data_IF_264061695981
#
_entry.id   IF_264061695981
#
_cell.length_a   1.000
_cell.length_b   1.000
_cell.length_c   1.000
_cell.angle_alpha   90.00
_cell.angle_beta   90.00
_cell.angle_gamma   90.00
#
_symmetry.space_group_name_H-M   'P 1'
#
loop_
_entity.id
_entity.type
_entity.pdbx_description
1 polymer ?
#
# COMPACT_ATOMS: atom_id res chain seq x y z
N UNK A 1 5.90 16.96 -1.69
CA UNK A 1 5.73 15.89 -2.06
C UNK A 1 4.50 15.18 -1.08
N UNK A 2 5.31 14.90 -0.32
CA UNK A 2 4.22 13.99 1.00
C UNK A 2 2.82 14.45 1.51
N UNK A 3 2.96 15.87 1.48
CA UNK A 3 1.64 16.91 1.76
C UNK A 3 0.67 17.05 0.66
N UNK A 4 1.42 16.55 -0.36
CA UNK A 4 0.65 17.22 -1.39
C UNK A 4 -0.29 15.59 -1.67
N UNK A 5 0.41 14.67 -1.68
CA UNK A 5 0.06 13.53 -1.62
C UNK A 5 -1.20 13.50 -0.54
N UNK A 6 -1.19 13.46 0.43
CA UNK A 6 -1.84 13.66 1.98
C UNK A 6 -3.31 14.41 0.97
N UNK A 7 -3.31 15.61 0.95
CA UNK A 7 -3.98 16.41 0.73
C UNK A 7 -4.61 15.89 -0.50
N UNK A 8 -4.45 15.17 -1.83
CA UNK A 8 -5.02 14.51 -2.81
C UNK A 8 -5.81 13.08 -2.47
N UNK A 9 -5.31 12.62 -1.43
CA UNK A 9 -5.96 11.17 -1.27
C UNK A 9 -6.36 10.81 0.33
N UNK A 10 -6.15 11.78 1.60
CA UNK A 10 -6.94 12.01 2.69
C UNK A 10 -8.62 11.98 2.08
N UNK A 11 -9.20 12.55 1.39
CA UNK A 11 -10.80 12.37 1.56
C UNK A 11 -11.19 11.37 1.10
N UNK A 12 -10.35 10.70 0.47
CA UNK A 12 -10.98 9.86 -0.26
C UNK A 12 -10.89 8.26 1.13
N UNK A 13 -9.51 8.05 1.51
CA UNK A 13 -9.66 7.46 3.00
C UNK A 13 -10.92 7.75 4.09
N UNK A 14 -10.95 9.14 3.68
CA UNK A 14 -12.37 9.90 4.61
C UNK A 14 -13.41 9.12 4.75
N UNK A 15 -13.90 8.91 3.23
CA UNK A 15 -14.93 8.96 2.49
C UNK A 15 -15.05 7.19 2.58
N UNK A 16 -13.65 6.72 2.61
CA UNK A 16 -14.30 4.96 2.27
C UNK A 16 -14.46 4.42 4.04
N UNK A 17 -13.84 5.04 5.18
CA UNK A 17 -13.97 5.01 6.26
C UNK A 17 -14.60 5.25 6.99
N UNK A 18 -15.63 6.49 7.04
CA UNK A 18 -16.81 7.29 7.41
C UNK A 18 -18.26 6.54 6.96
N UNK A 19 -17.91 6.44 5.74
CA UNK A 19 -19.54 5.74 4.62
C UNK A 19 -19.57 4.17 5.50
N UNK A 20 -18.14 3.58 5.85
CA UNK A 20 -18.53 2.58 6.32
C UNK A 20 -18.51 1.70 7.53
N UNK A 21 -19.02 1.66 8.22
CA UNK A 21 -18.56 0.74 9.95
C UNK A 21 -17.96 -0.41 10.39
N UNK A 22 -16.79 -0.28 9.32
CA UNK A 22 -15.74 -1.47 9.62
C UNK A 22 -15.64 -1.86 11.41
N UNK A 23 -15.16 -2.96 11.25
CA UNK A 23 -14.75 -3.50 12.41
C UNK A 23 -13.95 -4.95 12.63
N UNK A 24 -13.24 -4.90 13.68
CA UNK A 24 -12.25 -5.76 13.54
C UNK A 24 -10.72 -5.67 11.76
N UNK A 25 -10.49 -4.86 11.63
CA UNK A 25 -9.85 -4.34 10.04
C UNK A 25 -8.68 -3.66 10.21
N UNK A 26 -7.90 -3.50 9.42
CA UNK A 26 -6.78 -2.86 9.03
C UNK A 26 -6.80 -1.95 7.86
N UNK A 27 -5.90 -0.87 8.38
CA UNK A 27 -6.40 -0.28 6.85
C UNK A 27 -4.87 0.13 5.98
N UNK A 28 -4.48 -0.05 4.94
CA UNK A 28 -3.41 -0.05 4.30
C UNK A 28 -3.82 1.39 2.96
N UNK A 29 -2.39 2.06 3.10
CA UNK A 29 -2.33 2.95 2.23
C UNK A 29 -0.93 2.82 1.37
N UNK A 30 -0.87 3.30 0.26
CA UNK A 30 0.11 3.26 -0.73
C UNK A 30 1.41 3.60 0.25
N UNK A 31 2.43 3.11 -0.27
CA UNK A 31 3.80 2.97 -0.50
C UNK A 31 4.60 3.25 -1.47
N UNK A 32 5.49 4.35 -0.93
CA UNK A 32 6.82 4.55 -2.36
C UNK A 32 8.22 4.52 -1.55
N UNK A 33 9.05 4.41 -2.31
CA UNK A 33 9.99 4.04 -1.83
C UNK A 33 10.63 5.96 -1.94
N UNK A 34 12.36 6.00 -1.19
CA UNK A 34 12.41 7.60 -1.08
C UNK A 34 13.02 8.00 -2.09
N UNK A 35 13.65 7.04 -3.34
CA UNK A 35 13.77 7.12 -4.84
C UNK A 35 12.85 7.11 -5.99
N UNK A 36 11.41 7.34 -5.21
CA UNK A 36 10.87 6.44 -6.46
C UNK A 36 10.36 8.35 -7.27
N UNK A 37 10.58 7.75 -8.46
CA UNK A 37 11.07 8.63 -9.48
C UNK A 37 9.11 9.79 -10.20
N UNK A 38 9.10 10.78 -8.55
CA UNK A 38 7.72 11.26 -9.09
C UNK A 38 8.37 12.56 -10.36
N UNK A 39 7.03 12.37 -10.85
CA UNK A 39 7.03 13.75 -12.28
C UNK A 39 7.65 13.26 -13.27
N UNK A 40 8.48 11.92 -13.72
CA UNK A 40 9.21 11.36 -14.50
C UNK A 40 8.41 10.32 -15.60
N UNK A 41 7.42 10.00 -15.09
CA UNK A 41 6.52 8.85 -16.15
C UNK A 41 7.33 7.25 -15.90
N UNK A 42 8.54 7.27 -15.69
CA UNK A 42 9.62 6.61 -15.27
C UNK A 42 9.08 5.63 -14.32
N UNK A 43 8.57 5.76 -13.13
CA UNK A 43 8.49 4.81 -11.97
C UNK A 43 7.63 3.20 -12.28
N UNK A 44 8.06 2.46 -11.21
CA UNK A 44 7.03 1.61 -11.50
C UNK A 44 6.62 1.05 -10.09
N UNK A 45 4.90 0.87 -10.45
CA UNK A 45 4.14 1.08 -9.68
C UNK A 45 3.51 -0.68 -9.34
N UNK A 46 3.96 -1.73 -8.24
CA UNK A 46 3.53 -2.97 -8.03
C UNK A 46 1.74 -2.70 -6.84
N UNK A 47 0.91 -3.72 -7.63
CA UNK A 47 -0.18 -3.98 -7.25
C UNK A 47 -0.38 -5.24 -6.82
N UNK A 48 -0.39 -5.07 -5.83
CA UNK A 48 -1.35 -6.41 -4.89
C UNK A 48 -2.90 -6.09 -4.35
N UNK A 49 -3.02 -7.59 -3.64
CA UNK A 49 -4.58 -7.85 -3.38
C UNK A 49 -5.25 -6.96 -2.16
N UNK A 50 -4.37 -7.12 -1.26
CA UNK A 50 -4.58 -6.33 0.11
C UNK A 50 -4.02 -7.02 1.21
N UNK A 51 -3.40 -6.33 2.25
CA UNK A 51 -2.81 -6.90 3.19
C UNK A 51 -3.32 -8.26 4.26
N UNK A 52 -2.32 -8.70 4.57
CA UNK A 52 -2.70 -9.96 5.07
C UNK A 52 -2.64 -9.86 6.71
N UNK A 53 -3.53 -8.37 7.80
CA UNK A 53 -3.13 -8.36 8.65
C UNK A 53 -2.13 -6.72 8.41
N UNK A 54 -2.45 -6.24 8.88
CA UNK A 54 -1.30 -4.79 9.33
C UNK A 54 -1.01 -4.12 10.90
N UNK A 55 -0.53 -2.82 10.28
CA UNK A 55 0.36 -2.16 11.43
C UNK A 55 -0.68 -2.02 12.76
N UNK A 56 -2.05 -1.47 12.23
CA UNK A 56 -3.06 -1.20 13.31
C UNK A 56 -4.27 -1.19 12.85
N UNK A 57 -4.98 -1.29 14.01
CA UNK A 57 -6.60 -1.55 13.78
C UNK A 57 -7.20 -0.28 14.07
N UNK A 58 -6.67 1.29 14.35
CA UNK A 58 -7.00 2.46 14.08
C UNK A 58 -8.14 2.44 12.79
N UNK A 59 -9.55 2.83 13.00
CA UNK A 59 -9.66 3.50 12.12
C UNK A 59 -10.23 5.34 12.05
N UNK A 60 -9.83 5.91 12.71
CA UNK A 60 -9.61 7.41 12.57
C UNK A 60 -8.70 7.94 11.92
N UNK A 61 -9.62 8.05 10.76
CA UNK A 61 -8.68 8.64 9.48
C UNK A 61 -7.88 9.80 9.74
N UNK A 62 -8.34 10.87 10.70
CA UNK A 62 -7.31 11.90 10.92
C UNK A 62 -5.92 10.98 11.64
N UNK A 63 -6.18 10.09 12.70
CA UNK A 63 -5.11 9.23 13.22
C UNK A 63 -4.42 8.56 12.36
N UNK A 64 -4.70 7.93 11.33
CA UNK A 64 -3.91 6.99 10.66
C UNK A 64 -3.18 7.72 9.36
N UNK A 65 -3.62 9.31 9.06
CA UNK A 65 -2.92 10.31 8.41
C UNK A 65 -1.99 11.46 9.09
N UNK A 66 -2.01 11.41 10.56
CA UNK A 66 -1.70 12.42 11.29
C UNK A 66 0.05 11.80 11.52
N UNK A 67 1.08 12.23 11.05
CA UNK A 67 2.19 12.24 10.36
C UNK A 67 2.96 11.79 12.03
N UNK A 68 2.58 12.40 13.41
CA UNK A 68 3.24 12.20 14.81
C UNK A 68 2.77 11.23 15.37
N UNK A 69 1.68 10.19 14.63
CA UNK A 69 1.00 9.04 14.94
C UNK A 69 1.58 7.97 14.80
N UNK A 70 2.53 7.00 15.47
CA UNK A 70 3.67 6.13 15.06
C UNK A 70 3.07 4.88 14.25
N UNK A 71 1.45 5.03 14.96
CA UNK A 71 0.77 3.81 14.36
C UNK A 71 0.17 4.46 12.40
N UNK A 72 0.91 5.49 12.07
CA UNK A 72 0.04 5.87 10.90
C UNK A 72 0.05 4.87 10.04
N UNK A 73 -0.65 4.74 8.68
CA UNK A 73 -0.91 3.92 7.68
C UNK A 73 0.11 4.58 6.84
N UNK A 74 -0.25 6.10 6.63
CA UNK A 74 0.33 7.39 5.81
C UNK A 74 1.49 7.57 6.16
N UNK A 75 2.57 7.58 4.95
CA UNK A 75 4.14 8.23 4.80
C UNK A 75 4.33 7.85 5.99
N UNK A 76 4.52 6.64 6.26
CA UNK A 76 5.19 5.43 7.41
C UNK A 76 6.76 5.60 7.64
N UNK A 77 7.21 5.80 8.55
CA UNK A 77 8.59 6.34 9.01
C UNK A 77 9.89 5.17 8.11
N UNK A 78 9.02 4.62 8.31
CA UNK A 78 10.27 3.26 7.21
C UNK A 78 9.62 3.12 5.77
N UNK A 79 8.87 3.96 5.72
CA UNK A 79 7.67 3.20 3.96
C UNK A 79 7.66 2.30 3.29
N UNK A 80 8.89 2.04 2.29
CA UNK A 80 9.06 1.01 1.37
C UNK A 80 10.73 0.20 2.28
N UNK A 81 11.10 0.59 2.72
CA UNK A 81 12.73 0.39 3.30
C UNK A 81 12.23 -1.13 4.56
N UNK A 82 11.16 -1.00 5.31
CA UNK A 82 10.54 -2.22 5.97
C UNK A 82 10.80 -3.42 4.77
N UNK A 83 10.58 -3.82 4.28
CA UNK A 83 10.39 -4.70 2.68
C UNK A 83 11.92 -5.25 2.85
N UNK A 84 13.07 -4.06 2.95
CA UNK A 84 14.45 -4.37 3.18
C UNK A 84 14.84 -5.06 4.61
N UNK A 85 14.36 -4.07 5.53
CA UNK A 85 14.51 -4.72 7.27
C UNK A 85 14.38 -6.06 7.10
N UNK A 86 12.89 -6.46 6.53
CA UNK A 86 12.44 -7.85 6.86
C UNK A 86 13.06 -9.10 6.19
N UNK A 87 13.84 -8.38 5.16
CA UNK A 87 14.38 -9.52 4.37
C UNK A 87 14.98 -10.58 5.22
N UNK A 88 14.54 -12.21 5.28
CA UNK A 88 16.14 -12.99 5.75
C UNK A 88 15.47 -12.99 7.40
N UNK A 89 14.53 -12.44 7.81
CA UNK A 89 13.70 -12.26 9.15
C UNK A 89 14.06 -13.10 10.02
N UNK A 90 14.36 -14.06 11.24
CA UNK A 90 13.99 -14.97 11.48
C UNK A 90 13.13 -15.02 12.03
N UNK A 91 12.28 -14.24 13.03
CA UNK A 91 11.28 -14.21 14.01
C UNK A 91 10.51 -13.42 13.09
N UNK A 92 8.84 -13.83 12.90
CA UNK A 92 7.56 -12.98 12.31
C UNK A 92 8.07 -12.69 10.52
N UNK A 93 7.75 -11.96 10.33
CA UNK A 93 7.38 -11.77 8.64
C UNK A 93 8.44 -12.05 7.87
N UNK A 94 8.73 -12.07 7.04
CA UNK A 94 9.71 -12.47 6.27
C UNK A 94 9.88 -12.35 4.61
N UNK A 95 9.97 -11.13 4.19
CA UNK A 95 9.97 -10.44 2.95
C UNK A 95 10.50 -11.49 1.64
N UNK A 96 11.73 -12.10 1.96
CA UNK A 96 12.34 -12.68 1.29
C UNK A 96 11.85 -14.32 0.63
N UNK A 97 11.08 -14.94 1.83
CA UNK A 97 10.01 -16.28 2.07
C UNK A 97 8.35 -15.63 0.96
N UNK A 98 7.94 -14.72 1.21
CA UNK A 98 6.64 -13.88 -0.07
C UNK A 98 7.38 -13.92 -1.32
N UNK A 99 6.06 -14.61 -2.01
CA UNK A 99 6.42 -14.90 -3.50
C UNK A 99 6.45 -13.53 -4.03
N UNK A 100 5.16 -12.37 -3.35
CA UNK A 100 5.35 -11.52 -3.84
C UNK A 100 6.36 -11.00 -3.90
N UNK A 101 6.67 -10.41 -2.69
CA UNK A 101 8.15 -10.02 -2.69
C UNK A 101 9.22 -9.95 -3.60
N UNK A 102 9.33 -11.27 -3.48
CA UNK A 102 10.26 -12.47 -4.28
C UNK A 102 10.29 -11.81 -6.07
N UNK A 103 8.97 -11.90 -6.87
CA UNK A 103 8.78 -11.26 -7.68
C UNK A 103 9.01 -9.82 -7.83
N UNK A 104 8.67 -9.40 -7.24
CA UNK A 104 8.74 -7.45 -7.04
C UNK A 104 10.37 -7.39 -7.45
N UNK A 105 11.38 -8.30 -6.31
CA UNK A 105 12.72 -7.79 -6.04
C UNK A 105 13.16 -7.85 -7.48
N UNK A 106 12.91 -9.34 -8.42
CA UNK A 106 13.59 -9.61 -9.78
C UNK A 106 13.32 -8.79 -10.52
N UNK A 107 11.99 -7.81 -10.67
CA UNK A 107 11.31 -7.40 -12.03
C UNK A 107 12.53 -6.06 -12.26
N UNK A 108 12.40 -5.22 -9.96
CA UNK A 108 13.16 -4.22 -10.23
C UNK A 108 14.44 -3.98 -10.46
N UNK A 109 14.82 -5.13 -9.87
CA UNK A 109 16.67 -5.54 -9.87
C UNK A 109 16.99 -5.24 -11.42
N UNK A 110 16.09 -5.75 -12.15
CA UNK A 110 16.60 -5.36 -13.24
C UNK A 110 16.85 -4.09 -14.00
N UNK A 111 16.20 -3.17 -13.44
CA UNK A 111 16.27 -1.90 -13.46
C UNK A 111 16.92 -0.96 -12.45
N UNK A 112 16.77 -1.43 -11.27
CA UNK A 112 17.17 -0.25 -10.29
C UNK A 112 18.13 -1.38 -9.41
N UNK A 113 19.40 -1.88 -9.59
CA UNK A 113 20.50 -3.04 -9.28
C UNK A 113 20.59 -3.25 -7.57
N UNK A 114 20.29 -1.46 -7.92
CA UNK A 114 21.00 -1.19 -5.72
C UNK A 114 19.48 -0.83 -4.92
N UNK A 115 19.57 -0.88 -3.93
CA UNK A 115 18.04 -0.41 -2.99
C UNK A 115 17.06 -0.37 -3.96
N UNK A 116 16.36 -1.51 -4.70
CA UNK A 116 15.58 -1.56 -5.87
C UNK A 116 13.91 -1.06 -5.05
N UNK A 117 14.47 -1.38 -3.96
CA UNK A 117 12.87 -1.24 -2.89
C UNK A 117 12.78 0.25 -2.20
N UNK A 118 13.59 1.26 -2.59
CA UNK A 118 13.60 2.78 -2.59
C UNK A 118 13.37 3.32 -3.97
N UNK A 119 13.04 2.27 -5.42
CA UNK A 119 13.05 3.18 -6.48
C UNK A 119 11.47 2.41 -7.22
N UNK A 120 10.39 2.09 -6.54
CA UNK A 120 9.65 1.57 -6.79
C UNK A 120 8.13 2.10 -5.48
N UNK A 121 7.00 2.12 -6.00
CA UNK A 121 5.87 1.90 -5.35
C UNK A 121 5.19 0.86 -5.01
N UNK A 122 4.23 0.66 -4.49
CA UNK A 122 3.42 -0.52 -3.93
C UNK A 122 2.04 -0.04 -3.44
N UNK A 123 1.10 -0.55 -3.98
CA UNK A 123 -0.69 -0.29 -3.63
C UNK A 123 -1.42 -1.45 -3.54
N UNK A 124 -2.30 -1.87 -3.06
CA UNK A 124 -3.16 -3.00 -2.69
C UNK A 124 -4.55 -2.46 -3.49
N UNK A 125 -5.29 -3.49 -4.42
CA UNK A 125 -6.65 -3.11 -4.76
C UNK A 125 -7.98 -2.94 -3.48
N UNK A 126 -7.35 -3.84 -2.93
CA UNK A 126 -8.36 -3.43 -1.42
C UNK A 126 -7.55 -2.97 -0.44
N UNK A 127 -8.10 -1.77 0.19
CA UNK A 127 -7.75 -0.91 1.14
C UNK A 127 -7.65 -1.30 2.26
N UNK A 128 -8.74 -1.67 2.65
CA UNK A 128 -9.38 -2.80 4.56
C UNK A 128 -9.36 -4.59 4.25
N UNK A 129 -8.80 -4.77 5.14
CA UNK A 129 -8.54 -6.41 4.85
C UNK A 129 -9.20 -6.70 6.82
N UNK A 130 -9.14 -8.27 6.74
CA UNK A 130 -9.58 -8.50 8.03
C UNK A 130 -7.72 -8.31 8.95
N UNK A 131 -8.13 -7.83 10.28
CA UNK A 131 -6.67 -7.22 10.98
C UNK A 131 -6.12 -8.61 11.51
N UNK A 132 -6.90 -9.53 11.62
CA UNK A 132 -6.44 -11.24 12.50
C UNK A 132 -5.68 -11.81 11.06
N UNK A 133 -5.71 -11.26 9.49
CA UNK A 133 -4.90 -11.76 8.18
C UNK A 133 -6.09 -12.38 7.69
N UNK A 134 -5.81 -12.92 6.47
CA UNK A 134 -6.31 -13.04 5.31
C UNK A 134 -7.03 -12.18 4.51
N UNK A 135 -7.53 -12.45 3.42
CA UNK A 135 -8.13 -11.77 1.64
C UNK A 135 -9.40 -10.87 3.02
N UNK A 136 -9.81 -9.78 2.61
CA UNK A 136 -11.19 -9.07 2.74
C UNK A 136 -12.30 -10.21 2.07
N UNK A 137 -13.67 -10.97 2.76
CA UNK A 137 -14.32 -11.77 2.05
C UNK A 137 -15.53 -10.28 0.94
N UNK A 138 -16.39 -11.15 0.62
CA UNK A 138 -16.87 -10.84 -0.51
C UNK A 138 -17.89 -9.62 0.08
N UNK A 139 -18.63 -9.60 1.66
CA UNK A 139 -18.72 -8.48 2.18
C UNK A 139 -18.33 -7.49 1.82
N UNK A 140 -17.05 -7.73 2.61
CA UNK A 140 -15.68 -6.15 2.84
C UNK A 140 -15.51 -6.36 1.42
N UNK A 141 -15.36 -6.79 0.31
CA UNK A 141 -14.84 -6.41 -1.00
C UNK A 141 -16.16 -5.48 -1.34
N UNK A 142 -17.21 -6.00 -1.64
CA UNK A 142 -18.22 -5.24 -1.79
C UNK A 142 -18.34 -4.16 -1.07
N UNK A 143 -17.93 -3.86 -0.06
CA UNK A 143 -18.50 -2.74 0.65
C UNK A 143 -17.52 -1.63 0.64
N UNK A 144 -16.04 -2.00 0.00
CA UNK A 144 -15.07 -1.04 -0.21
C UNK A 144 -14.85 -0.57 -1.47
N UNK A 145 -15.34 -1.48 -2.57
CA UNK A 145 -14.89 -2.02 -4.07
C UNK A 145 -15.03 -0.31 -4.42
N UNK A 146 -16.07 0.47 -4.77
CA UNK A 146 -16.15 1.94 -5.26
C UNK A 146 -15.01 3.06 -4.64
N UNK A 147 -15.18 2.74 -3.60
CA UNK A 147 -13.80 3.61 -2.52
C UNK A 147 -12.66 3.32 -3.08
N UNK A 148 -12.20 1.78 -2.90
CA UNK A 148 -10.59 1.39 -3.60
C UNK A 148 -10.64 1.98 -5.24
N UNK A 149 -11.52 2.14 -5.98
CA UNK A 149 -11.60 2.31 -7.43
C UNK A 149 -10.74 4.07 -7.56
N UNK A 150 -11.77 4.54 -6.46
CA UNK A 150 -11.90 5.71 -7.20
C UNK A 150 -9.82 6.59 -5.99
N UNK A 151 -9.35 5.91 -4.69
CA UNK A 151 -8.42 6.09 -4.34
C UNK A 151 -7.19 5.66 -5.51
N UNK A 152 -7.33 4.00 -5.90
CA UNK A 152 -6.34 3.44 -6.85
C UNK A 152 -5.78 4.53 -8.04
N UNK A 153 -6.96 4.88 -8.67
CA UNK A 153 -7.37 5.74 -9.97
C UNK A 153 -6.44 7.27 -9.64
N UNK A 154 -6.50 7.62 -8.12
CA UNK A 154 -5.75 9.18 -7.60
C UNK A 154 -4.51 8.70 -7.26
N UNK A 155 -4.24 7.07 -6.88
CA UNK A 155 -2.79 6.89 -6.49
C UNK A 155 -1.89 6.95 -8.14
N UNK A 156 -2.72 6.53 -9.03
CA UNK A 156 -1.94 6.43 -10.46
C UNK A 156 -1.80 7.61 -10.89
N UNK A 157 -2.53 8.38 -10.65
CA UNK A 157 -2.24 10.10 -10.75
C UNK A 157 -1.41 10.78 -10.12
N UNK A 158 -1.54 10.40 -9.17
CA UNK A 158 -0.25 11.19 -7.98
C UNK A 158 0.80 10.68 -8.49
N UNK A 159 0.82 9.77 -8.66
CA UNK A 159 2.70 8.43 -8.69
C UNK A 159 2.98 8.36 -9.90
N UNK A 160 2.22 8.71 -11.07
CA UNK A 160 2.35 9.30 -12.21
C UNK A 160 3.49 7.93 -12.93
N UNK A 161 3.38 6.67 -12.83
CA UNK A 161 4.15 5.31 -13.34
C UNK A 161 3.80 5.13 -14.47
N UNK A 162 5.38 4.77 -15.15
CA UNK A 162 5.25 4.44 -16.35
C UNK A 162 4.50 2.92 -16.38
N UNK A 163 4.69 1.70 -15.65
CA UNK A 163 4.08 0.72 -15.93
C UNK A 163 3.38 0.14 -13.87
N UNK A 164 2.14 0.00 -14.48
CA UNK A 164 1.59 -0.75 -13.58
C UNK A 164 1.33 -1.94 -12.84
N UNK A 165 1.70 -2.86 -12.39
CA UNK A 165 1.66 -4.14 -12.44
C UNK A 165 1.05 -5.28 -11.52
N UNK A 166 0.14 -5.50 -11.89
CA UNK A 166 -0.85 -6.33 -11.12
C UNK A 166 0.12 -7.53 -10.79
N UNK A 167 -0.17 -7.89 -9.74
CA UNK A 167 0.22 -9.19 -8.66
C UNK A 167 -1.14 -9.18 -8.10
N UNK A 168 -2.34 -9.71 -8.77
CA UNK A 168 -3.70 -10.00 -7.69
C UNK A 168 -4.35 -11.27 -8.82
N UNK A 169 -5.27 -11.66 -8.01
CA UNK A 169 -5.74 -12.66 -8.93
C UNK A 169 -7.63 -12.51 -8.32
N UNK A 170 -8.81 -12.69 -8.86
CA UNK A 170 -10.07 -12.55 -8.86
C UNK A 170 -10.61 -10.96 -8.28
N UNK A 171 -9.67 -10.39 -9.38
CA UNK A 171 -10.72 -8.66 -9.48
C UNK A 171 -11.31 -8.90 -10.72
N UNK A 172 -10.61 -9.73 -12.11
CA UNK A 172 -11.44 -9.83 -13.11
C UNK A 172 -12.93 -10.26 -12.95
#
# INVERSE_FOLDING_TARGET
MTNEIKNNIFPFYKNLLEENSFKNICTFSIQWGKNYPFDQKSGLLFVGKAVNGWITDETDVTRLFDIENPERIFAREDQMEWVNNLSGNTKGYNTRKSAFWRLIKMVSETYYPEQWYSNIAWTNLYKVAPLKGGNPNKKLQNAQRKHCFDIFKKEIEILTPKYVIFLTSGWE
#
